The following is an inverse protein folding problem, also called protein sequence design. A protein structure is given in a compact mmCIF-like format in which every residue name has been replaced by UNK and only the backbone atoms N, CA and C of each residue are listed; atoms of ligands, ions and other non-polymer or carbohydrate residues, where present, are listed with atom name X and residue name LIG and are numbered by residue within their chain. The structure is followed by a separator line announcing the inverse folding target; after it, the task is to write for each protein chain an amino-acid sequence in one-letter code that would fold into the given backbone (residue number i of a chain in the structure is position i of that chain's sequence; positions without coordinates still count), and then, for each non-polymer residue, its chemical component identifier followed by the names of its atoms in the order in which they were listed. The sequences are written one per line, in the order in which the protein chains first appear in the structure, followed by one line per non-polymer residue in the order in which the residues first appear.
data_IF_012538112088
#
_entry.id   IF_012538112088
#
_cell.length_a   1.000
_cell.length_b   1.000
_cell.length_c   1.000
_cell.angle_alpha   90.00
_cell.angle_beta   90.00
_cell.angle_gamma   90.00
#
_symmetry.space_group_name_H-M   'P 1'
#
loop_
_entity.id
_entity.type
_entity.pdbx_description
1 polymer ?
#
# COMPACT_ATOMS: atom_id res chain seq x y z
N UNK A 1 -16.20 7.78 0.44
CA UNK A 1 -14.76 8.03 0.21
C UNK A 1 -14.16 7.68 2.01
N UNK A 2 -14.03 8.49 3.10
CA UNK A 2 -13.50 7.83 4.17
C UNK A 2 -13.99 6.49 4.58
N UNK A 3 -15.04 5.94 4.56
CA UNK A 3 -15.37 4.62 4.94
C UNK A 3 -14.68 3.67 3.84
N UNK A 4 -14.22 4.05 3.09
CA UNK A 4 -13.99 3.18 2.21
C UNK A 4 -12.54 2.64 2.21
N UNK A 5 -12.04 4.04 2.66
CA UNK A 5 -10.31 4.29 2.92
C UNK A 5 -9.98 3.35 4.46
N UNK A 6 -11.14 3.79 5.32
CA UNK A 6 -11.06 2.64 6.91
C UNK A 6 -10.78 1.52 6.45
N UNK A 7 -11.79 0.84 5.30
CA UNK A 7 -11.84 -0.53 5.77
C UNK A 7 -10.79 -1.47 4.70
N UNK A 8 -10.31 -0.13 3.96
CA UNK A 8 -8.91 -0.67 2.94
C UNK A 8 -7.68 -0.76 4.40
N UNK A 9 -7.96 0.52 5.00
CA UNK A 9 -6.61 0.39 6.35
C UNK A 9 -7.10 -0.81 7.30
N UNK A 10 -8.11 -1.26 7.92
CA UNK A 10 -8.33 -2.36 7.98
C UNK A 10 -7.90 -3.61 7.23
N UNK A 11 -7.62 -3.75 6.33
CA UNK A 11 -7.61 -5.11 5.55
C UNK A 11 -6.25 -5.10 5.46
N UNK A 12 -5.49 -3.77 5.29
CA UNK A 12 -4.32 -3.89 5.51
C UNK A 12 -3.02 -4.07 6.94
N UNK A 13 -3.92 -3.67 8.45
CA UNK A 13 -4.08 -4.28 9.59
C UNK A 13 -3.80 -5.75 9.40
N UNK A 14 -5.00 -6.46 8.98
CA UNK A 14 -5.26 -7.83 8.95
C UNK A 14 -4.17 -8.45 8.05
N UNK A 15 -3.64 -7.67 6.64
CA UNK A 15 -2.96 -8.65 6.34
C UNK A 15 -1.41 -8.89 6.91
N UNK A 16 -0.98 -7.40 7.53
CA UNK A 16 0.28 -7.00 8.52
C UNK A 16 0.62 -8.17 9.62
N UNK A 17 -0.62 -8.25 9.73
CA UNK A 17 -1.09 -9.19 11.46
C UNK A 17 -0.70 -10.45 11.24
N UNK A 18 -0.49 -10.75 9.87
CA UNK A 18 -0.53 -12.63 9.28
C UNK A 18 1.26 -13.09 9.54
N UNK A 19 1.26 -13.97 9.83
CA UNK A 19 2.83 -14.50 9.80
C UNK A 19 3.01 -14.85 8.53
N UNK A 20 4.26 -14.22 7.70
CA UNK A 20 4.26 -14.11 6.62
C UNK A 20 6.09 -14.71 6.65
N UNK A 21 6.48 -15.65 6.09
CA UNK A 21 7.83 -16.30 5.72
C UNK A 21 8.50 -14.67 5.08
N UNK A 22 9.95 -14.88 6.01
CA UNK A 22 10.85 -13.93 6.04
C UNK A 22 11.42 -13.94 4.52
N UNK A 23 11.51 -13.13 3.50
CA UNK A 23 11.66 -13.59 2.31
C UNK A 23 13.33 -12.93 2.05
N UNK A 24 14.25 -14.10 1.31
CA UNK A 24 15.65 -13.63 0.74
C UNK A 24 15.65 -12.50 0.16
N UNK A 25 15.29 -11.49 0.38
CA UNK A 25 15.73 -10.66 -1.12
C UNK A 25 17.23 -10.48 -1.38
N UNK A 26 17.51 -10.25 -2.71
CA UNK A 26 18.81 -9.76 -3.06
C UNK A 26 19.16 -8.15 -3.40
N UNK A 27 17.70 -7.66 -2.72
CA UNK A 27 17.42 -6.15 -2.69
C UNK A 27 18.00 -5.77 -1.07
N UNK A 28 18.53 -4.49 -1.30
CA UNK A 28 18.87 -3.73 0.04
C UNK A 28 17.24 -2.53 0.14
N UNK A 29 16.28 -3.38 0.72
CA UNK A 29 14.95 -3.30 1.74
C UNK A 29 15.01 -1.30 1.72
N UNK A 30 15.98 -0.81 2.97
CA UNK A 30 16.69 0.33 3.33
C UNK A 30 17.12 1.05 2.20
N UNK A 31 17.97 0.64 1.47
CA UNK A 31 18.72 1.71 0.11
C UNK A 31 17.33 2.15 -0.97
N UNK A 32 16.70 1.03 -0.76
CA UNK A 32 15.97 0.67 -1.88
C UNK A 32 14.74 2.04 -1.38
N UNK A 33 14.12 2.30 -0.13
CA UNK A 33 13.10 3.12 0.41
C UNK A 33 13.89 4.33 0.88
N UNK A 34 15.38 4.64 0.97
CA UNK A 34 16.03 5.93 1.39
C UNK A 34 16.14 6.48 -0.33
N UNK A 35 15.63 6.18 -0.96
CA UNK A 35 15.37 6.85 -2.06
C UNK A 35 14.01 8.02 -2.70
N UNK A 36 13.68 8.71 -2.94
CA UNK A 36 12.72 9.43 -3.20
C UNK A 36 11.70 9.01 -4.53
N UNK A 37 13.08 8.08 -5.46
CA UNK A 37 11.79 7.41 -6.66
C UNK A 37 10.77 6.63 -6.52
N UNK A 38 9.93 6.91 -7.23
CA UNK A 38 8.78 5.91 -7.19
C UNK A 38 8.81 3.64 -7.50
N UNK A 39 8.83 3.32 -6.51
CA UNK A 39 9.17 1.87 -6.66
C UNK A 39 8.24 0.93 -7.66
N UNK A 40 8.39 0.52 -8.59
CA UNK A 40 7.49 -0.56 -9.41
C UNK A 40 7.77 -1.94 -8.97
N UNK A 41 6.90 -2.34 -8.62
CA UNK A 41 6.83 -4.00 -8.31
C UNK A 41 5.70 -4.64 -9.51
N UNK A 42 6.61 -5.35 -10.12
CA UNK A 42 5.73 -5.95 -11.65
C UNK A 42 5.69 -7.52 -11.22
N UNK A 43 5.26 -8.49 -11.93
CA UNK A 43 5.15 -9.38 -12.51
C UNK A 43 3.39 -10.10 -12.01
N UNK A 44 3.46 -11.71 -12.91
CA UNK A 44 2.10 -12.01 -12.91
C UNK A 44 1.39 -12.44 -11.34
N UNK A 45 0.10 -12.66 -12.00
CA UNK A 45 -0.51 -12.71 -10.91
C UNK A 45 -0.31 -13.78 -10.00
N UNK A 46 -0.48 -13.81 -8.83
CA UNK A 46 -0.77 -14.29 -7.54
C UNK A 46 0.99 -14.72 -7.40
N UNK A 47 1.92 -14.19 -7.74
CA UNK A 47 3.29 -13.96 -7.35
C UNK A 47 4.29 -13.61 -6.40
N UNK A 48 2.86 -13.03 -5.38
CA UNK A 48 2.90 -12.56 -4.31
C UNK A 48 3.60 -10.53 -4.50
N UNK A 49 3.41 -10.12 -5.16
CA UNK A 49 3.73 -8.64 -5.32
C UNK A 49 3.19 -7.76 -3.98
N UNK A 50 1.88 -7.38 -4.03
CA UNK A 50 1.44 -6.78 -3.11
C UNK A 50 1.64 -7.33 -1.46
N UNK A 51 1.95 -8.54 -1.45
CA UNK A 51 2.91 -9.35 -0.18
C UNK A 51 4.20 -8.84 0.16
N UNK A 52 4.96 -8.51 -0.99
CA UNK A 52 6.34 -8.28 -1.39
C UNK A 52 6.08 -6.85 -0.66
N UNK A 53 5.33 -5.57 -1.10
CA UNK A 53 5.22 -4.54 -0.96
C UNK A 53 4.89 -4.11 0.64
N UNK A 54 4.23 -4.96 0.98
CA UNK A 54 3.69 -4.99 2.26
C UNK A 54 4.93 -5.36 3.30
N UNK A 55 5.50 -6.31 3.40
CA UNK A 55 6.61 -6.68 3.96
C UNK A 55 7.96 -5.27 3.19
N UNK A 56 8.04 -4.95 2.74
CA UNK A 56 9.20 -4.11 2.59
C UNK A 56 8.87 -2.57 3.15
N UNK A 57 7.25 -2.21 3.47
CA UNK A 57 7.03 -1.24 3.96
C UNK A 57 6.48 -1.80 5.62
N UNK A 58 6.94 -2.80 6.07
CA UNK A 58 6.84 -3.17 7.52
C UNK A 58 7.74 -2.55 8.41
N UNK A 59 7.14 -2.22 9.69
CA UNK A 59 7.68 -1.05 10.58
C UNK A 59 8.04 0.15 10.03
N UNK A 60 7.28 0.67 8.82
CA UNK A 60 7.35 1.85 8.49
C UNK A 60 5.86 2.24 8.58
N UNK A 61 5.73 4.10 8.29
CA UNK A 61 4.34 4.44 8.55
C UNK A 61 3.80 4.70 7.19
N UNK A 62 3.02 4.26 6.75
CA UNK A 62 2.38 4.33 5.28
C UNK A 62 0.81 4.25 4.82
N UNK A 63 0.60 4.83 3.70
CA UNK A 63 -0.96 4.81 3.72
C UNK A 63 -1.07 3.73 2.79
N UNK A 64 -2.26 3.37 2.76
CA UNK A 64 -2.60 2.20 1.64
C UNK A 64 -3.93 2.37 0.87
N UNK A 65 -3.73 2.32 -0.38
CA UNK A 65 -4.93 2.51 -1.33
C UNK A 65 -4.97 1.11 -2.24
N UNK A 66 -5.66 0.70 -2.39
CA UNK A 66 -5.99 -0.23 -3.27
C UNK A 66 -6.69 -0.12 -4.51
N UNK A 67 -6.49 -0.07 -5.69
CA UNK A 67 -7.57 0.05 -7.05
C UNK A 67 -8.69 -0.91 -7.41
N UNK A 68 -8.39 -2.33 -7.21
CA UNK A 68 -9.66 -3.33 -7.25
C UNK A 68 -10.96 -2.82 -6.35
N UNK A 69 -11.02 -1.97 -5.79
CA UNK A 69 -11.95 -1.56 -5.15
C UNK A 69 -13.33 -0.64 -5.99
N UNK A 70 -14.22 -1.28 -6.43
CA UNK A 70 -15.04 -0.98 -7.38
C UNK A 70 -15.62 0.85 -6.94
N UNK A 71 -15.99 0.68 -5.29
CA UNK A 71 -16.75 1.95 -4.76
C UNK A 71 -15.94 3.01 -4.51
N UNK A 72 -14.12 3.12 -4.58
CA UNK A 72 -13.20 3.97 -4.85
C UNK A 72 -13.15 4.17 -6.12
N UNK A 73 -13.33 3.51 -6.83
CA UNK A 73 -12.92 3.90 -8.51
C UNK A 73 -14.30 4.61 -9.06
N UNK A 74 -15.66 4.37 -8.55
CA UNK A 74 -16.55 5.17 -8.99
C UNK A 74 -16.84 6.44 -8.58
N UNK A 75 -16.49 6.81 -7.18
CA UNK A 75 -16.27 8.34 -6.28
C UNK A 75 -15.08 8.91 -6.19
N UNK A 76 -13.97 8.47 -7.72
CA UNK A 76 -12.58 9.14 -7.66
C UNK A 76 -12.86 10.28 -7.63
N UNK A 77 -12.25 10.98 -6.46
CA UNK A 77 -11.77 12.16 -6.41
C UNK A 77 -10.50 12.59 -6.06
N UNK A 78 -9.27 12.77 -6.27
CA UNK A 78 -8.04 12.83 -6.24
C UNK A 78 -7.69 13.90 -5.04
N UNK A 79 -8.82 14.77 -5.14
CA UNK A 79 -8.45 15.83 -3.64
C UNK A 79 -8.88 15.57 -2.27
N UNK A 80 -9.85 14.77 -2.80
CA UNK A 80 -10.75 14.20 -1.86
C UNK A 80 -9.51 12.75 -1.10
N UNK A 81 -9.51 12.03 -2.10
CA UNK A 81 -8.58 11.04 -1.86
C UNK A 81 -7.36 11.50 -1.07
N UNK A 82 -6.43 11.91 -1.12
CA UNK A 82 -5.37 12.80 -0.71
C UNK A 82 -5.79 13.00 0.31
N UNK A 83 -7.17 14.04 1.06
CA UNK A 83 -7.05 14.14 1.99
C UNK A 83 -7.66 13.74 2.98
N UNK A 84 -8.31 12.06 2.86
CA UNK A 84 -8.86 11.39 3.28
C UNK A 84 -7.76 10.64 3.93
N UNK A 85 -6.32 10.24 3.34
CA UNK A 85 -5.39 9.88 3.50
C UNK A 85 -4.60 10.80 4.65
N UNK A 86 -4.56 11.49 4.43
CA UNK A 86 -3.92 12.42 5.38
C UNK A 86 -4.61 12.18 6.70
N UNK A 87 -6.04 11.98 7.14
CA UNK A 87 -6.43 11.97 8.14
C UNK A 87 -6.83 11.00 8.59
N UNK A 88 -6.45 9.40 7.80
CA UNK A 88 -6.76 8.19 8.32
C UNK A 88 -5.45 7.88 8.58
N UNK A 89 -4.52 8.30 7.98
CA UNK A 89 -2.69 8.10 7.79
C UNK A 89 -2.04 9.20 8.69
N UNK A 90 -2.95 9.60 9.82
CA UNK A 90 -1.57 11.13 10.32
C UNK A 90 0.24 11.12 9.96
N UNK A 91 0.54 11.86 9.03
CA UNK A 91 2.15 11.78 8.93
C UNK A 91 2.48 10.63 8.26
N UNK A 92 2.00 9.82 7.53
CA UNK A 92 2.29 8.71 6.48
C UNK A 92 3.69 9.01 5.76
N UNK A 93 4.90 8.51 5.54
CA UNK A 93 6.13 8.60 5.12
C UNK A 93 5.84 8.27 3.62
N UNK A 94 5.23 6.72 3.68
CA UNK A 94 5.32 5.96 1.97
C UNK A 94 3.88 5.80 2.09
N UNK A 95 3.10 5.51 0.48
CA UNK A 95 2.28 5.76 -0.15
C UNK A 95 2.10 4.12 -0.77
N UNK A 96 1.13 3.02 -0.44
CA UNK A 96 1.16 1.91 -1.25
C UNK A 96 0.32 2.18 -2.26
N UNK A 97 0.40 1.94 -3.61
CA UNK A 97 -0.89 1.92 -4.25
C UNK A 97 -0.42 0.59 -5.08
N UNK A 98 -2.00 -0.16 -4.64
CA UNK A 98 -2.35 -2.10 -5.42
C UNK A 98 -3.00 -1.93 -6.14
N UNK A 99 -2.57 -2.91 -7.11
CA UNK A 99 -3.66 -3.26 -8.27
C UNK A 99 -3.86 -1.73 -9.06
N UNK A 100 -2.82 -1.12 -9.45
CA UNK A 100 -3.25 0.44 -10.29
C UNK A 100 -3.53 0.26 -11.79
N UNK A 101 -3.66 -0.52 -12.31
CA UNK A 101 -3.96 -1.16 -13.11
C UNK A 101 -5.24 -1.31 -13.61
N UNK A 102 -6.07 -1.55 -12.72
CA UNK A 102 -7.22 -2.05 -12.52
C UNK A 102 -8.37 -0.28 -12.68
#
# INVERSE_FOLDING_TARGET
MKTIILNQRKERDELMSRPYLVRKSIQDTDLLLSSHLIKLITGPRRVGKSTQALLMLRDKNFAYLNFDNYQLLETWDANLVMRMLDDVYPGYEYILLDEVQN
#
